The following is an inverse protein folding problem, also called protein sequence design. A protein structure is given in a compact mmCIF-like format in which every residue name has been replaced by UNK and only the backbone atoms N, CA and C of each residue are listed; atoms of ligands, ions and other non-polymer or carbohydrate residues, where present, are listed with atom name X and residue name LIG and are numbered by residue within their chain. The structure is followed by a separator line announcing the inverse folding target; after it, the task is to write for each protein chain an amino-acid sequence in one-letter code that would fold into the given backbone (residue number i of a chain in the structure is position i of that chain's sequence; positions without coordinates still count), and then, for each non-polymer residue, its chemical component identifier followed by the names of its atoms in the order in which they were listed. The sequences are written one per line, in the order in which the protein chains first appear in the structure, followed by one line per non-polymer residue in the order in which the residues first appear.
data_IF_563998278160
#
_entry.id   IF_563998278160
#
_cell.length_a   1.000
_cell.length_b   1.000
_cell.length_c   1.000
_cell.angle_alpha   90.00
_cell.angle_beta   90.00
_cell.angle_gamma   90.00
#
_symmetry.space_group_name_H-M   'P 1'
#
loop_
_entity.id
_entity.type
_entity.pdbx_description
1 polymer ?
#
# COMPACT_ATOMS: atom_id res chain seq x y z
N UNK A 1 57.27 32.01 14.52
CA UNK A 1 56.50 31.77 15.63
C UNK A 1 55.05 32.40 15.21
N UNK A 2 54.57 32.61 13.99
CA UNK A 2 53.42 33.08 14.25
C UNK A 2 52.64 32.15 12.87
N UNK A 3 52.63 31.16 13.11
CA UNK A 3 51.76 30.17 12.30
C UNK A 3 50.99 29.33 13.49
N UNK A 4 51.67 29.02 14.90
CA UNK A 4 50.93 28.33 15.99
C UNK A 4 49.68 29.46 16.14
N UNK A 5 49.67 30.73 16.24
CA UNK A 5 48.46 31.32 16.47
C UNK A 5 47.40 31.67 15.51
N UNK A 6 47.52 31.54 13.94
CA UNK A 6 46.93 31.52 12.94
C UNK A 6 45.91 30.11 13.43
N UNK A 7 46.51 28.98 13.68
CA UNK A 7 46.09 28.01 13.53
C UNK A 7 45.25 27.70 14.87
N UNK A 8 45.06 28.38 16.41
CA UNK A 8 44.95 28.55 17.50
C UNK A 8 43.70 29.49 17.59
N UNK A 9 43.42 30.51 16.27
CA UNK A 9 42.31 31.25 16.27
C UNK A 9 41.64 30.66 15.25
N UNK A 10 41.89 29.75 13.94
CA UNK A 10 40.84 29.32 13.14
C UNK A 10 40.39 28.07 14.03
N UNK A 11 40.83 27.36 15.02
CA UNK A 11 40.27 26.16 15.46
C UNK A 11 39.23 26.90 17.05
N UNK A 12 39.94 27.92 17.32
CA UNK A 12 38.63 28.73 18.24
C UNK A 12 37.30 29.05 17.43
N UNK A 13 37.18 29.63 16.34
CA UNK A 13 36.45 30.06 15.84
C UNK A 13 35.47 28.80 15.10
N UNK A 14 36.12 27.38 14.94
CA UNK A 14 35.22 26.24 14.68
C UNK A 14 34.32 26.03 15.58
N UNK A 15 35.09 25.86 16.95
CA UNK A 15 34.82 25.49 17.77
C UNK A 15 33.13 26.49 18.55
N UNK A 16 33.05 28.00 18.48
CA UNK A 16 32.42 28.01 18.53
C UNK A 16 31.08 28.50 17.94
N UNK A 17 31.59 28.43 16.15
CA UNK A 17 30.13 28.08 15.38
C UNK A 17 29.78 26.90 15.56
N UNK A 18 30.74 25.55 15.94
CA UNK A 18 30.05 24.02 16.18
C UNK A 18 29.15 24.16 17.41
N UNK A 19 29.39 25.06 18.62
CA UNK A 19 28.71 25.46 19.50
C UNK A 19 27.47 26.30 19.39
N UNK A 20 27.44 26.89 18.36
CA UNK A 20 26.36 27.78 17.99
C UNK A 20 25.41 26.80 17.28
N UNK A 21 25.87 26.28 16.45
CA UNK A 21 24.90 25.27 15.43
C UNK A 21 24.33 24.33 16.43
N UNK A 22 25.13 23.77 17.76
CA UNK A 22 24.42 22.87 18.50
C UNK A 22 23.40 23.90 19.21
N UNK A 23 23.83 25.03 19.86
CA UNK A 23 22.46 25.96 20.17
C UNK A 23 21.29 25.75 19.54
N UNK A 24 21.63 26.34 17.99
CA UNK A 24 20.51 26.12 16.88
C UNK A 24 20.00 24.73 17.03
N UNK A 25 20.25 24.00 17.16
CA UNK A 25 19.67 22.56 17.06
C UNK A 25 19.33 22.19 17.93
N UNK A 26 19.37 22.69 19.26
CA UNK A 26 18.56 22.33 20.42
C UNK A 26 17.66 23.57 20.71
N UNK A 27 16.90 24.00 19.66
CA UNK A 27 15.97 25.12 19.81
C UNK A 27 14.95 24.81 19.11
N UNK A 28 15.36 24.01 17.64
CA UNK A 28 14.79 23.63 16.25
C UNK A 28 13.82 22.80 17.30
N UNK A 29 14.75 21.69 17.93
CA UNK A 29 14.25 20.30 18.92
C UNK A 29 13.07 20.58 19.69
N UNK A 30 13.18 21.59 20.45
CA UNK A 30 12.56 22.24 21.80
C UNK A 30 11.30 22.47 21.06
N UNK A 31 11.30 23.72 20.11
CA UNK A 31 10.29 24.43 19.12
C UNK A 31 9.74 23.35 18.71
N UNK A 32 10.13 22.44 17.94
CA UNK A 32 9.65 20.96 17.26
C UNK A 32 9.07 20.25 18.35
N UNK A 33 8.99 19.86 19.55
CA UNK A 33 8.47 18.82 20.31
C UNK A 33 7.15 19.94 21.03
N UNK A 34 7.11 21.13 20.71
CA UNK A 34 6.24 22.27 21.48
C UNK A 34 4.95 21.77 20.69
N UNK A 35 5.28 21.98 19.08
CA UNK A 35 4.39 22.01 18.37
C UNK A 35 3.90 20.40 17.92
N UNK A 36 4.71 19.18 17.80
CA UNK A 36 4.07 18.26 18.21
C UNK A 36 3.25 17.94 19.25
N UNK A 37 3.38 18.20 20.12
CA UNK A 37 2.56 18.16 21.81
C UNK A 37 1.51 18.84 21.36
N UNK A 38 1.36 20.36 20.53
CA UNK A 38 0.07 20.84 20.26
C UNK A 38 -0.32 20.11 19.23
N UNK A 39 0.19 19.81 18.12
CA UNK A 39 -0.79 19.07 17.62
C UNK A 39 -1.42 17.65 17.47
N UNK A 40 -0.68 17.14 18.37
CA UNK A 40 -1.11 15.82 18.96
C UNK A 40 -2.87 15.92 19.98
N UNK A 41 -2.71 17.34 20.43
CA UNK A 41 -3.66 17.30 21.37
C UNK A 41 -5.01 18.11 20.47
N UNK A 42 -4.83 18.94 19.72
CA UNK A 42 -5.52 19.28 18.64
C UNK A 42 -6.31 17.81 17.57
N UNK A 43 -5.52 16.97 17.21
CA UNK A 43 -5.67 15.90 16.76
C UNK A 43 -6.78 15.22 17.67
N UNK A 44 -6.33 14.89 18.65
CA UNK A 44 -6.90 14.31 19.74
C UNK A 44 -8.54 14.99 19.99
N UNK A 45 -8.44 15.97 19.95
CA UNK A 45 -9.92 16.92 20.00
C UNK A 45 -10.85 16.44 18.97
N UNK A 46 -9.89 16.92 17.63
CA UNK A 46 -10.81 16.62 16.06
C UNK A 46 -11.10 15.00 15.93
N UNK A 47 -10.87 14.04 16.44
CA UNK A 47 -10.97 12.53 16.35
C UNK A 47 -11.90 12.61 17.58
N UNK A 48 -12.01 13.15 18.86
CA UNK A 48 -13.11 12.62 19.68
C UNK A 48 -14.72 13.36 19.06
N UNK A 49 -14.51 14.33 18.62
CA UNK A 49 -15.71 15.08 18.07
C UNK A 49 -16.37 14.36 16.45
N UNK A 50 -15.44 13.99 16.19
CA UNK A 50 -15.65 12.64 14.90
C UNK A 50 -16.42 11.46 15.37
N UNK A 51 -15.39 10.87 16.40
CA UNK A 51 -16.01 9.95 17.11
C UNK A 51 -18.00 9.78 16.91
N UNK A 52 -17.88 11.17 17.91
CA UNK A 52 -19.11 11.43 18.63
C UNK A 52 -20.23 11.71 17.40
N UNK A 53 -19.50 12.51 16.33
CA UNK A 53 -20.50 12.65 15.06
C UNK A 53 -21.08 11.30 14.40
N UNK A 54 -20.18 10.42 14.13
CA UNK A 54 -20.04 8.93 13.74
C UNK A 54 -21.26 8.02 14.84
N UNK A 55 -21.07 8.12 15.31
CA UNK A 55 -22.11 7.84 17.09
C UNK A 55 -23.33 8.06 17.17
N UNK A 56 -23.64 9.52 16.55
CA UNK A 56 -24.55 9.70 16.90
C UNK A 56 -25.28 9.72 15.37
N UNK A 57 -24.81 10.03 14.04
CA UNK A 57 -25.37 9.34 12.93
C UNK A 57 -25.80 7.62 13.34
N UNK A 58 -25.09 6.54 13.90
CA UNK A 58 -25.34 5.58 13.92
C UNK A 58 -26.45 5.90 14.25
N UNK A 59 -26.40 6.23 15.59
CA UNK A 59 -27.78 5.99 16.65
C UNK A 59 -28.92 6.72 15.88
N UNK A 60 -29.18 7.89 15.32
CA UNK A 60 -29.97 8.82 14.30
C UNK A 60 -30.70 7.79 13.57
N UNK A 61 -29.99 6.93 12.28
CA UNK A 61 -30.16 5.98 11.15
C UNK A 61 -31.04 5.32 12.24
N UNK A 62 -30.43 4.35 13.12
CA UNK A 62 -31.17 3.04 14.06
C UNK A 62 -32.64 3.88 14.23
N UNK A 63 -32.44 4.91 14.64
CA UNK A 63 -33.98 5.39 15.11
C UNK A 63 -34.89 5.28 13.93
N UNK A 64 -34.02 6.37 13.21
CA UNK A 64 -35.17 6.63 11.92
C UNK A 64 -35.39 5.39 11.26
N UNK A 65 -34.64 4.28 11.15
CA UNK A 65 -35.25 2.80 10.51
C UNK A 65 -36.24 2.15 11.80
N UNK A 66 -36.35 2.48 13.13
CA UNK A 66 -37.19 1.83 13.93
C UNK A 66 -38.29 2.39 13.96
N UNK A 67 -38.82 3.60 14.09
CA UNK A 67 -39.62 4.68 13.49
C UNK A 67 -40.40 4.39 12.39
N UNK A 68 -39.71 4.13 11.07
CA UNK A 68 -40.63 3.80 9.91
C UNK A 68 -41.31 2.39 10.04
N UNK A 69 -40.78 1.02 11.07
CA UNK A 69 -41.36 0.16 11.20
C UNK A 69 -42.74 0.51 12.08
N UNK A 70 -42.34 1.34 12.98
CA UNK A 70 -43.38 1.54 14.25
C UNK A 70 -44.60 2.29 13.51
N UNK A 71 -44.58 2.91 12.12
CA UNK A 71 -45.43 3.76 11.38
C UNK A 71 -45.51 5.28 12.05
N UNK A 72 -44.55 5.97 12.72
CA UNK A 72 -44.83 6.52 13.23
C UNK A 72 -44.28 8.43 12.65
N UNK A 73 -43.46 7.81 11.58
CA UNK A 73 -43.27 8.81 10.44
C UNK A 73 -43.10 8.26 9.09
N UNK A 74 -44.12 9.39 8.19
CA UNK A 74 -44.45 8.80 6.95
C UNK A 74 -42.98 8.63 6.47
N UNK A 75 -42.84 7.26 5.36
CA UNK A 75 -41.80 7.17 4.65
C UNK A 75 -41.36 8.40 3.54
N UNK A 76 -42.33 9.02 3.02
CA UNK A 76 -41.68 9.95 2.00
C UNK A 76 -40.61 11.61 3.33
N UNK A 77 -41.04 11.33 4.42
CA UNK A 77 -40.13 12.23 5.30
C UNK A 77 -39.01 11.38 5.96
N UNK A 78 -39.40 10.04 5.93
CA UNK A 78 -37.86 9.30 6.56
C UNK A 78 -36.93 8.87 5.11
N UNK A 79 -37.90 9.18 3.79
CA UNK A 79 -36.21 9.48 2.78
C UNK A 79 -35.89 10.23 2.72
N UNK A 80 -36.36 11.61 2.83
CA UNK A 80 -35.73 13.00 3.29
C UNK A 80 -34.53 13.14 4.50
N UNK A 81 -34.96 12.40 5.05
CA UNK A 81 -34.21 12.38 6.66
C UNK A 81 -32.97 11.37 6.25
N UNK A 82 -33.56 10.26 5.73
CA UNK A 82 -32.13 9.39 5.54
C UNK A 82 -31.23 10.36 4.16
N UNK A 83 -31.45 10.58 3.42
CA UNK A 83 -30.51 11.65 2.79
C UNK A 83 -30.03 12.56 3.27
N UNK A 84 -30.68 12.95 4.09
CA UNK A 84 -29.56 14.13 4.91
C UNK A 84 -28.56 13.55 5.51
N UNK A 85 -28.69 12.27 6.55
CA UNK A 85 -28.07 11.72 7.28
C UNK A 85 -27.05 10.64 6.45
N UNK A 86 -27.19 10.61 4.70
CA UNK A 86 -26.38 9.99 4.08
C UNK A 86 -25.42 11.10 3.69
N UNK A 87 -25.41 12.00 3.72
CA UNK A 87 -24.75 13.29 2.90
C UNK A 87 -23.82 13.92 4.05
N UNK A 88 -24.72 13.83 5.51
CA UNK A 88 -23.71 14.08 6.63
C UNK A 88 -22.56 13.03 6.73
N UNK A 89 -23.01 11.83 6.71
CA UNK A 89 -22.00 10.55 6.41
C UNK A 89 -20.74 10.73 5.56
N UNK A 90 -21.16 10.94 3.97
CA UNK A 90 -20.16 11.32 2.81
C UNK A 90 -19.77 12.66 3.11
N UNK A 91 -19.46 13.79 4.22
CA UNK A 91 -19.28 14.55 4.40
C UNK A 91 -17.97 14.50 5.04
N UNK A 92 -18.73 13.56 6.45
CA UNK A 92 -17.56 12.99 7.76
C UNK A 92 -16.33 11.70 6.66
N UNK A 93 -17.10 10.92 5.68
CA UNK A 93 -16.27 9.68 5.52
C UNK A 93 -15.39 9.97 4.30
N UNK A 94 -15.70 10.67 3.37
CA UNK A 94 -15.08 11.37 2.38
C UNK A 94 -14.48 12.81 2.15
N UNK A 95 -14.95 13.69 3.36
CA UNK A 95 -13.72 14.82 3.49
C UNK A 95 -13.00 14.62 5.03
N UNK A 96 -11.95 15.41 4.86
CA UNK A 96 -10.79 15.43 5.80
C UNK A 96 -11.13 14.95 6.73
N UNK A 97 -12.17 15.22 8.06
CA UNK A 97 -12.65 14.96 9.08
C UNK A 97 -12.77 13.19 8.93
N UNK A 98 -12.74 12.21 7.81
CA UNK A 98 -12.41 11.09 7.48
C UNK A 98 -11.05 10.44 8.26
N UNK A 99 -10.28 11.55 8.17
CA UNK A 99 -9.24 10.91 8.85
C UNK A 99 -8.69 10.61 10.68
N UNK A 100 -9.82 11.31 10.89
CA UNK A 100 -10.16 11.25 12.26
C UNK A 100 -11.00 10.00 12.61
N UNK A 101 -11.36 9.75 11.85
CA UNK A 101 -12.48 8.42 12.24
C UNK A 101 -11.76 7.25 12.31
N UNK A 102 -11.78 5.93 13.09
CA UNK A 102 -11.46 4.87 13.67
C UNK A 102 -11.82 3.83 12.17
N UNK A 103 -10.70 3.54 11.97
CA UNK A 103 -10.68 2.86 10.72
C UNK A 103 -11.51 2.01 10.62
N UNK A 104 -12.74 1.67 9.71
CA UNK A 104 -13.30 0.52 9.04
C UNK A 104 -12.18 -1.04 8.66
N UNK A 105 -12.42 -1.53 10.02
CA UNK A 105 -11.36 -2.65 10.08
C UNK A 105 -9.97 -2.69 8.38
N UNK A 106 -8.98 -2.55 8.88
CA UNK A 106 -7.72 -3.29 8.50
C UNK A 106 -8.23 -4.56 8.04
N UNK A 107 -8.46 -5.08 6.74
CA UNK A 107 -8.64 -6.95 6.29
C UNK A 107 -7.34 -7.17 7.43
N UNK A 108 -8.28 -8.44 7.79
CA UNK A 108 -7.25 -8.93 8.68
C UNK A 108 -5.78 -9.39 8.34
N UNK A 109 -5.52 -9.41 6.60
CA UNK A 109 -4.14 -9.07 6.11
C UNK A 109 -2.90 -8.36 6.70
N UNK A 110 -3.96 -6.81 6.64
CA UNK A 110 -2.88 -5.80 6.79
C UNK A 110 -2.61 -5.72 8.37
N UNK A 111 -3.48 -6.12 8.83
CA UNK A 111 -3.30 -6.28 10.72
C UNK A 111 -2.60 -7.42 10.83
N UNK A 112 -2.15 -8.63 9.90
CA UNK A 112 -1.15 -9.71 10.23
C UNK A 112 0.33 -9.02 9.97
N UNK A 113 0.53 -8.98 9.33
CA UNK A 113 1.67 -8.00 8.38
C UNK A 113 2.30 -6.77 8.96
N UNK A 114 1.62 -5.81 9.62
CA UNK A 114 1.66 -4.09 9.74
C UNK A 114 1.50 -3.99 10.99
N UNK A 115 0.42 -5.06 11.94
CA UNK A 115 0.07 -5.04 13.37
C UNK A 115 -1.33 -4.20 13.32
N UNK A 116 -1.85 -3.10 14.71
CA UNK A 116 -2.40 -2.34 14.37
C UNK A 116 -2.19 -0.75 14.04
N UNK A 117 -1.58 -0.45 12.76
CA UNK A 117 -1.08 0.62 12.54
C UNK A 117 -2.16 0.88 11.46
N UNK A 118 -2.22 2.25 11.53
CA UNK A 118 -2.84 3.27 11.18
C UNK A 118 -2.23 3.81 9.63
N UNK A 119 -1.94 3.14 8.50
CA UNK A 119 -2.41 3.45 7.02
C UNK A 119 -2.28 4.42 6.32
N UNK A 120 -3.37 5.36 6.58
CA UNK A 120 -4.33 5.88 5.86
C UNK A 120 -3.53 7.39 5.93
N UNK A 121 -3.38 7.78 4.78
CA UNK A 121 -2.39 8.77 4.40
C UNK A 121 -3.62 10.09 4.37
N UNK A 122 -3.43 11.01 5.62
CA UNK A 122 -4.33 12.05 5.79
C UNK A 122 -4.48 12.97 4.79
N UNK A 123 -3.04 13.39 3.86
CA UNK A 123 -2.82 14.33 2.64
C UNK A 123 -2.78 14.08 1.35
N UNK A 124 -3.59 14.56 0.74
CA UNK A 124 -3.68 14.31 -0.60
C UNK A 124 -2.21 14.22 -1.50
N UNK A 125 -1.00 14.79 -1.10
CA UNK A 125 0.07 14.65 -1.90
C UNK A 125 0.82 13.01 -1.30
N UNK A 126 0.63 12.68 -0.05
CA UNK A 126 1.21 11.25 0.15
C UNK A 126 0.41 10.12 -0.31
N UNK A 127 -0.98 10.34 -0.41
CA UNK A 127 -2.00 9.77 -1.27
C UNK A 127 -1.38 9.49 -2.58
N UNK A 128 -1.27 10.28 -3.23
CA UNK A 128 -0.81 10.29 -4.93
C UNK A 128 0.74 10.13 -4.56
N UNK A 129 1.10 10.37 -3.90
CA UNK A 129 3.04 9.26 -3.87
C UNK A 129 2.97 7.74 -3.84
N UNK A 130 2.33 7.85 -2.55
CA UNK A 130 2.33 5.84 -2.43
C UNK A 130 1.47 5.31 -3.92
N UNK A 131 0.71 6.17 -4.48
CA UNK A 131 -0.06 5.59 -5.84
C UNK A 131 1.18 5.90 -7.07
N UNK A 132 2.09 6.94 -6.98
CA UNK A 132 3.05 6.42 -7.89
C UNK A 132 4.06 5.12 -7.32
N UNK A 133 4.12 4.94 -6.14
CA UNK A 133 5.39 4.23 -5.77
C UNK A 133 4.67 2.96 -6.00
N UNK A 134 3.50 2.87 -6.07
CA UNK A 134 2.96 1.48 -6.53
C UNK A 134 3.04 1.39 -8.34
N UNK A 135 2.61 2.17 -8.81
CA UNK A 135 2.61 2.20 -10.29
C UNK A 135 4.19 1.60 -10.52
N UNK A 136 5.41 2.59 -10.09
CA UNK A 136 6.38 2.42 -10.28
C UNK A 136 7.19 1.17 -9.88
N UNK A 137 6.81 0.64 -8.48
CA UNK A 137 7.50 -0.45 -7.97
C UNK A 137 6.76 -1.81 -9.41
N UNK A 138 5.02 -1.39 -9.93
CA UNK A 138 4.40 -2.79 -10.91
C UNK A 138 4.88 -2.79 -11.90
N UNK A 139 5.45 -1.91 -12.23
CA UNK A 139 6.54 -1.75 -13.81
C UNK A 139 7.38 -2.37 -13.62
N UNK A 140 8.42 -2.04 -12.88
CA UNK A 140 9.64 -2.72 -12.38
C UNK A 140 8.97 -4.56 -12.29
N UNK A 141 8.60 -4.64 -11.44
CA UNK A 141 7.82 -5.96 -10.81
C UNK A 141 7.59 -7.23 -12.23
N UNK A 142 6.81 -6.38 -13.07
CA UNK A 142 6.08 -6.68 -14.51
C UNK A 142 7.11 -7.01 -15.42
N UNK A 143 8.64 -6.25 -15.39
CA UNK A 143 9.51 -6.90 -16.58
C UNK A 143 10.64 -7.84 -16.04
N UNK A 144 10.69 -7.58 -14.36
CA UNK A 144 10.97 -9.16 -13.58
C UNK A 144 9.98 -10.44 -13.88
N UNK A 145 8.89 -10.37 -14.03
CA UNK A 145 7.65 -11.35 -13.83
C UNK A 145 7.85 -11.87 -15.80
N UNK A 146 8.19 -10.74 -16.42
CA UNK A 146 8.59 -11.52 -18.02
C UNK A 146 9.95 -12.12 -18.03
N UNK A 147 11.04 -11.09 -17.46
CA UNK A 147 12.32 -11.60 -17.51
C UNK A 147 12.90 -12.79 -17.15
N UNK A 148 12.37 -13.34 -15.59
CA UNK A 148 12.93 -14.10 -15.50
C UNK A 148 12.33 -15.73 -15.83
N UNK A 149 10.83 -16.07 -16.09
CA UNK A 149 10.48 -17.02 -16.74
C UNK A 149 11.13 -17.49 -17.93
N UNK A 150 11.29 -16.33 -18.75
CA UNK A 150 12.11 -16.32 -20.10
C UNK A 150 13.28 -16.82 -19.86
N UNK A 151 14.14 -16.17 -19.00
CA UNK A 151 15.82 -16.75 -18.96
C UNK A 151 15.67 -18.04 -18.35
N UNK A 152 14.84 -18.73 -17.21
CA UNK A 152 15.04 -20.12 -17.00
C UNK A 152 14.29 -20.51 -18.26
N UNK A 153 13.58 -20.54 -18.96
CA UNK A 153 13.51 -21.33 -20.74
C UNK A 153 14.23 -20.99 -21.45
N UNK A 154 15.65 -20.37 -21.50
CA UNK A 154 16.58 -20.33 -22.47
C UNK A 154 17.48 -20.92 -21.30
N UNK A 155 17.78 -21.01 -20.47
CA UNK A 155 18.85 -21.30 -19.27
C UNK A 155 18.54 -23.04 -20.19
N UNK A 156 17.42 -23.33 -19.77
CA UNK A 156 16.65 -25.05 -19.82
C UNK A 156 17.22 -25.51 -21.18
N UNK A 157 17.02 -24.41 -22.32
CA UNK A 157 17.40 -25.44 -23.55
C UNK A 157 19.00 -25.43 -23.96
N UNK A 158 19.33 -24.19 -23.48
CA UNK A 158 21.10 -23.96 -23.87
C UNK A 158 21.91 -24.32 -23.05
N UNK A 159 21.98 -24.71 -21.51
CA UNK A 159 22.76 -25.40 -20.53
C UNK A 159 22.37 -26.72 -20.20
N UNK A 160 21.34 -26.96 -20.02
CA UNK A 160 20.52 -28.16 -19.37
C UNK A 160 20.00 -29.21 -19.77
N UNK A 161 20.04 -29.14 -21.12
CA UNK A 161 19.62 -30.15 -22.27
C UNK A 161 17.44 -30.39 -21.90
N UNK A 162 17.16 -29.36 -21.24
CA UNK A 162 16.10 -29.44 -21.10
C UNK A 162 15.28 -30.44 -19.68
N UNK A 163 16.39 -30.06 -18.42
CA UNK A 163 15.86 -30.76 -17.09
C UNK A 163 16.28 -29.13 -16.50
N UNK A 164 15.65 -28.71 -16.49
CA UNK A 164 16.07 -27.76 -15.10
C UNK A 164 16.05 -28.47 -13.92
N UNK A 165 17.51 -27.85 -13.06
CA UNK A 165 17.47 -27.89 -12.05
C UNK A 165 16.17 -27.15 -10.58
N UNK A 166 15.98 -27.68 -9.85
CA UNK A 166 15.33 -27.32 -8.60
C UNK A 166 15.45 -26.42 -7.96
N UNK A 167 16.85 -25.64 -7.98
CA UNK A 167 17.36 -24.42 -6.89
C UNK A 167 16.38 -23.33 -7.92
N UNK A 168 17.00 -23.33 -8.99
CA UNK A 168 16.46 -22.41 -10.02
C UNK A 168 14.81 -21.78 -10.49
N UNK A 169 13.99 -23.24 -10.39
CA UNK A 169 12.81 -22.76 -9.95
C UNK A 169 12.38 -22.65 -8.78
N UNK A 170 13.21 -23.06 -7.31
CA UNK A 170 12.67 -22.55 -6.55
C UNK A 170 12.63 -21.25 -5.99
N UNK A 171 13.85 -20.69 -6.82
CA UNK A 171 14.27 -19.11 -6.59
C UNK A 171 12.44 -18.58 -7.14
N UNK A 172 12.74 -19.09 -8.19
CA UNK A 172 11.81 -18.25 -9.09
C UNK A 172 10.24 -18.34 -8.36
N UNK A 173 10.12 -19.93 -7.61
CA UNK A 173 8.97 -19.71 -6.79
C UNK A 173 8.81 -18.43 -5.47
N UNK A 174 10.09 -18.65 -5.05
CA UNK A 174 10.61 -17.82 -3.84
C UNK A 174 10.23 -16.33 -4.31
N UNK A 175 10.64 -16.12 -5.24
CA UNK A 175 10.64 -14.71 -6.00
C UNK A 175 9.24 -14.09 -5.91
N UNK A 176 8.18 -15.21 -7.29
CA UNK A 176 6.78 -14.97 -6.93
C UNK A 176 6.07 -15.20 -5.19
N UNK A 177 6.32 -15.90 -4.55
CA UNK A 177 5.92 -15.22 -3.11
C UNK A 177 5.78 -14.10 -3.04
N UNK A 178 7.13 -13.35 -2.75
CA UNK A 178 7.57 -11.99 -2.47
C UNK A 178 6.73 -10.82 -3.23
N UNK A 179 6.68 -11.07 -4.67
CA UNK A 179 6.26 -10.58 -5.60
C UNK A 179 4.48 -10.42 -4.88
N UNK A 180 3.62 -11.48 -4.82
CA UNK A 180 2.45 -11.66 -4.51
C UNK A 180 2.02 -10.86 -2.99
N UNK A 181 2.96 -11.37 -2.19
CA UNK A 181 2.83 -10.62 -0.80
C UNK A 181 2.77 -8.70 -1.12
N UNK A 182 4.03 -9.02 -1.47
CA UNK A 182 4.09 -7.15 -1.46
C UNK A 182 3.06 -6.54 -2.36
N UNK A 183 2.06 -7.08 -3.65
CA UNK A 183 1.01 -6.42 -3.97
C UNK A 183 0.11 -6.43 -3.48
N UNK A 184 -0.30 -7.64 -2.85
CA UNK A 184 -1.36 -7.66 -1.69
C UNK A 184 -1.27 -6.75 -0.26
N UNK A 185 0.12 -6.51 -0.31
CA UNK A 185 0.24 -5.47 1.19
C UNK A 185 0.05 -3.73 0.85
N UNK A 186 0.62 -3.71 -0.69
CA UNK A 186 0.64 -2.38 -1.48
C UNK A 186 -1.25 -1.89 -1.95
N UNK A 187 -1.85 -2.75 -2.19
CA UNK A 187 -3.06 -2.93 -3.07
C UNK A 187 -3.77 -2.55 -1.89
N UNK A 188 -3.93 -3.56 -0.69
CA UNK A 188 -4.57 -3.12 0.34
C UNK A 188 -4.32 -1.68 1.17
N UNK A 189 -3.36 -1.28 1.14
CA UNK A 189 -2.87 -0.06 1.45
C UNK A 189 -3.65 0.84 0.87
N UNK A 190 -3.71 0.91 -0.36
CA UNK A 190 -4.54 1.83 -1.65
C UNK A 190 -6.14 1.69 -1.11
N UNK A 191 -6.33 0.43 -0.91
CA UNK A 191 -7.76 0.18 -0.97
C UNK A 191 -8.00 1.03 0.63
N UNK A 192 -7.18 0.89 1.15
CA UNK A 192 -7.90 1.66 2.19
C UNK A 192 -7.62 3.20 2.29
N UNK A 193 -7.04 3.25 1.23
CA UNK A 193 -6.31 5.00 1.22
C UNK A 193 -7.85 5.64 -0.14
N UNK A 194 -8.87 4.49 0.07
CA UNK A 194 -10.14 5.14 -1.20
C UNK A 194 -9.42 4.68 -2.57
N UNK A 195 -8.80 4.24 -2.69
CA UNK A 195 -8.74 3.50 -4.04
C UNK A 195 -9.87 2.46 -4.39
N UNK A 196 -10.71 2.55 -5.78
CA UNK A 196 -11.68 1.93 -6.06
C UNK A 196 -10.53 0.14 -6.68
N UNK A 197 -10.07 -0.71 -6.35
CA UNK A 197 -9.83 -2.14 -6.17
C UNK A 197 -10.69 -3.47 -6.27
N UNK A 198 -10.91 -3.84 -6.87
CA UNK A 198 -11.97 -4.92 -6.83
C UNK A 198 -11.24 -6.42 -5.79
N UNK A 199 -12.65 -6.61 -5.40
CA UNK A 199 -11.83 -7.68 -4.25
C UNK A 199 -11.40 -8.79 -4.78
N UNK A 200 -12.31 -9.32 -5.64
CA UNK A 200 -11.57 -10.46 -6.30
C UNK A 200 -9.95 -10.71 -6.44
N UNK A 201 -9.67 -9.15 -7.48
CA UNK A 201 -8.14 -9.29 -7.53
C UNK A 201 -7.34 -9.42 -6.57
N UNK A 202 -8.10 -8.59 -5.04
CA UNK A 202 -7.29 -9.14 -4.20
C UNK A 202 -7.04 -10.51 -3.79
N UNK A 203 -8.21 -11.22 -3.85
CA UNK A 203 -8.21 -12.47 -3.80
C UNK A 203 -7.18 -13.83 -4.25
N UNK A 204 -7.38 -12.86 -5.87
CA UNK A 204 -6.30 -13.52 -5.98
C UNK A 204 -4.86 -13.45 -6.27
N UNK A 205 -4.25 -12.43 -5.62
CA UNK A 205 -3.14 -12.48 -5.32
C UNK A 205 -2.79 -13.20 -3.62
N UNK A 206 -3.90 -13.47 -3.05
CA UNK A 206 -3.49 -14.55 -1.65
C UNK A 206 -3.95 -15.60 -2.39
N UNK A 207 -4.41 -16.00 -3.41
CA UNK A 207 -4.69 -17.74 -3.94
C UNK A 207 -2.82 -17.54 -4.43
N UNK A 208 -2.55 -16.67 -5.05
CA UNK A 208 -1.20 -16.95 -5.82
C UNK A 208 -0.09 -16.96 -5.00
N UNK A 209 0.02 -16.51 -3.74
CA UNK A 209 0.43 -16.30 -2.62
C UNK A 209 0.45 -17.64 -2.01
N UNK A 210 -0.53 -18.48 -1.61
CA UNK A 210 -0.68 -20.02 -0.97
C UNK A 210 -0.02 -20.76 -2.30
N UNK A 211 -0.70 -20.78 -3.50
CA UNK A 211 0.08 -21.78 -4.03
C UNK A 211 1.85 -21.54 -4.44
N UNK A 212 2.43 -20.27 -4.49
CA UNK A 212 3.35 -20.29 -4.65
C UNK A 212 4.37 -20.58 -3.36
N UNK A 213 3.53 -20.89 -2.16
CA UNK A 213 4.32 -21.13 -1.06
C UNK A 213 4.15 -22.60 -0.77
N UNK A 214 3.18 -23.58 -1.02
CA UNK A 214 3.00 -24.93 -1.43
C UNK A 214 3.66 -25.32 -2.59
N UNK A 215 3.73 -24.61 -3.82
CA UNK A 215 4.95 -25.11 -4.66
C UNK A 215 6.59 -25.16 -4.22
N UNK A 216 6.87 -23.97 -3.54
CA UNK A 216 8.21 -23.68 -2.63
C UNK A 216 8.69 -25.08 -1.55
N UNK A 217 7.60 -25.48 -1.27
CA UNK A 217 7.39 -26.80 -0.21
C UNK A 217 7.14 -27.99 -1.11
N UNK A 218 7.18 -28.14 -2.11
CA UNK A 218 7.23 -29.40 -2.76
C UNK A 218 8.39 -30.07 -2.90
N UNK A 219 8.79 -30.86 -2.47
CA UNK A 219 10.19 -31.58 -2.54
C UNK A 219 10.30 -31.77 -4.05
N UNK A 220 11.07 -30.98 -5.06
CA UNK A 220 11.40 -31.64 -6.49
C UNK A 220 12.43 -32.79 -5.63
N UNK A 221 11.99 -33.78 -4.83
CA UNK A 221 13.30 -34.83 -4.27
C UNK A 221 13.79 -35.84 -5.65
N UNK A 222 14.88 -35.72 -5.85
CA UNK A 222 15.87 -35.78 -7.52
C UNK A 222 15.28 -37.18 -7.62
N UNK A 223 14.13 -37.34 -8.28
CA UNK A 223 13.44 -38.40 -9.13
C UNK A 223 13.87 -38.61 -10.39
N UNK A 224 14.35 -40.01 -10.85
CA UNK A 224 15.04 -40.23 -12.13
C UNK A 224 14.28 -40.27 -13.29
N UNK A 225 13.01 -39.65 -13.17
CA UNK A 225 12.05 -39.20 -14.22
C UNK A 225 11.67 -37.78 -14.69
N UNK A 226 13.00 -37.28 -14.81
CA UNK A 226 13.04 -35.85 -15.42
C UNK A 226 11.90 -35.49 -16.35
N UNK A 227 11.24 -36.07 -17.44
CA UNK A 227 10.43 -36.13 -18.33
C UNK A 227 8.89 -35.55 -17.66
N UNK A 228 8.28 -36.12 -16.62
CA UNK A 228 6.63 -35.68 -16.58
C UNK A 228 6.55 -33.95 -15.69
N UNK A 229 7.46 -33.81 -14.63
CA UNK A 229 7.42 -32.66 -14.12
C UNK A 229 8.59 -31.92 -14.66
N UNK A 230 8.98 -31.60 -15.59
CA UNK A 230 9.33 -30.57 -16.20
C UNK A 230 8.85 -30.11 -17.42
N UNK A 231 7.90 -31.05 -17.75
CA UNK A 231 6.80 -30.45 -18.85
C UNK A 231 5.68 -29.55 -17.91
N UNK A 232 5.14 -30.02 -16.62
CA UNK A 232 4.55 -29.03 -15.85
C UNK A 232 5.34 -27.58 -15.68
N UNK A 233 6.62 -27.95 -15.34
CA UNK A 233 7.26 -27.02 -15.11
C UNK A 233 7.26 -25.79 -16.36
N UNK A 234 7.53 -26.37 -17.62
CA UNK A 234 7.58 -25.17 -18.70
C UNK A 234 6.74 -25.05 -19.20
N UNK A 235 5.34 -25.84 -18.95
CA UNK A 235 3.71 -24.93 -19.12
C UNK A 235 3.59 -24.11 -18.45
N UNK A 236 4.19 -23.60 -17.19
CA UNK A 236 3.62 -23.12 -16.17
C UNK A 236 4.57 -21.61 -16.66
N UNK A 237 5.83 -21.39 -16.85
CA UNK A 237 6.68 -21.10 -17.35
C UNK A 237 6.49 -20.28 -18.78
N UNK A 238 6.08 -20.76 -19.58
CA UNK A 238 5.40 -20.59 -20.65
C UNK A 238 4.18 -19.53 -20.29
N UNK A 239 3.30 -19.96 -19.85
CA UNK A 239 2.16 -19.57 -19.36
C UNK A 239 2.41 -17.96 -18.30
N UNK A 240 3.41 -17.99 -17.43
CA UNK A 240 3.74 -17.24 -17.01
C UNK A 240 4.34 -15.64 -17.62
N UNK A 241 5.18 -16.06 -18.79
CA UNK A 241 6.01 -15.43 -19.89
C UNK A 241 4.57 -14.83 -20.50
N UNK A 242 3.03 -15.28 -20.70
CA UNK A 242 2.33 -14.52 -21.30
C UNK A 242 1.37 -13.92 -19.91
N UNK A 243 1.25 -14.29 -19.52
CA UNK A 243 1.12 -13.15 -18.24
C UNK A 243 1.88 -12.20 -18.07
N UNK A 244 3.14 -12.56 -18.06
CA UNK A 244 3.79 -10.83 -17.92
C UNK A 244 3.55 -9.90 -19.33
N UNK A 245 3.83 -10.97 -20.07
CA UNK A 245 3.23 -9.68 -21.20
C UNK A 245 1.99 -8.99 -20.83
N UNK A 246 0.80 -9.93 -20.71
CA UNK A 246 -0.21 -9.20 -20.11
C UNK A 246 -0.31 -8.24 -18.96
N UNK A 247 0.71 -8.58 -17.83
CA UNK A 247 1.02 -7.30 -17.17
C UNK A 247 1.67 -6.28 -17.83
N UNK A 248 2.44 -6.44 -18.37
CA UNK A 248 3.12 -4.96 -18.86
C UNK A 248 2.14 -4.28 -19.62
N UNK A 249 0.88 -4.38 -20.72
CA UNK A 249 0.07 -3.91 -21.35
C UNK A 249 -0.85 -3.30 -20.39
N UNK A 250 -0.64 -4.06 -19.33
CA UNK A 250 -2.30 -3.81 -18.05
C UNK A 250 -1.47 -2.43 -17.47
N UNK A 251 -0.29 -2.53 -16.98
CA UNK A 251 0.41 -1.89 -16.30
C UNK A 251 0.60 -0.19 -17.40
N UNK A 252 0.67 -0.48 -18.42
CA UNK A 252 1.04 0.69 -19.48
C UNK A 252 0.06 1.34 -19.49
N UNK A 253 -1.42 0.72 -19.97
CA UNK A 253 -2.51 1.55 -20.02
C UNK A 253 -3.44 2.27 -18.65
N UNK A 254 -3.05 1.08 -17.39
CA UNK A 254 -3.30 1.81 -15.77
C UNK A 254 -2.69 3.66 -15.66
N UNK A 255 -1.70 3.27 -16.27
CA UNK A 255 -0.42 3.96 -15.92
C UNK A 255 -0.82 5.72 -16.65
N UNK A 256 -1.16 5.39 -18.09
CA UNK A 256 -1.87 6.02 -19.00
C UNK A 256 -2.70 6.82 -18.64
N UNK A 257 -3.90 5.91 -18.24
CA UNK A 257 -5.10 6.27 -17.97
C UNK A 257 -5.45 7.20 -16.59
N UNK A 258 -4.07 7.14 -15.22
CA UNK A 258 -3.86 7.82 -14.28
C UNK A 258 -3.59 9.18 -14.95
N UNK A 259 -2.62 9.12 -15.54
CA UNK A 259 -1.46 10.96 -15.42
C UNK A 259 -2.65 11.68 -16.19
N UNK A 260 -3.43 10.89 -17.77
CA UNK A 260 -4.59 11.68 -18.32
C UNK A 260 -5.22 12.65 -17.28
N UNK A 261 -6.14 11.75 -16.00
CA UNK A 261 -7.25 11.62 -15.53
C UNK A 261 -6.60 13.08 -14.17
N UNK A 262 -5.38 13.21 -14.20
CA UNK A 262 -4.41 14.03 -13.37
C UNK A 262 -4.18 15.47 -14.15
N UNK A 263 -4.31 14.89 -15.61
CA UNK A 263 -4.00 16.46 -16.55
C UNK A 263 -5.50 17.19 -16.76
N UNK A 264 -6.29 16.13 -16.45
CA UNK A 264 -7.75 16.88 -16.98
C UNK A 264 -8.26 16.96 -15.53
N UNK A 265 -7.37 17.30 -14.41
CA UNK A 265 -8.10 18.01 -13.26
C UNK A 265 -8.97 17.15 -12.77
N UNK A 266 -9.10 15.93 -12.99
CA UNK A 266 -10.42 14.78 -12.67
C UNK A 266 -9.82 14.04 -11.05
N UNK A 267 -8.32 14.33 -10.75
CA UNK A 267 -7.75 13.93 -9.78
C UNK A 267 -7.08 15.15 -9.06
N UNK A 268 -7.02 16.06 -8.49
CA UNK A 268 -6.78 17.15 -7.68
C UNK A 268 -5.31 16.38 -6.64
N UNK A 269 -4.20 17.45 -7.36
CA UNK A 269 -2.93 17.48 -6.04
C UNK A 269 -3.50 18.00 -4.94
#
# INVERSE_FOLDING_TARGET
MGESSSSSSSFSKIEEEVSRLAELAKELQDSASSFISKSTTEEQSLRQRALSIDSSLKKLRSTLHSSIQTGAIDPKQADKLDEELYRARCILSDGDGASFLPNKSHGRFLKMFLGPINVRATRKDVQLKVKEEYNSYRDRTAFLFLLFPSTLLLLRSWVWNGCLPALPVQLYQAWLLFLYTSLALRENILRVNGSDIRSWWICHHYCAMVMALVSLTWEIKGQPDCSHMQSAVQLFLLWAVMQGVAMLLQNRYQRQRLYTRIALGKVSL
#
